data_IF_022413548761
#
_entry.id   IF_022413548761
#
_cell.length_a   1.000
_cell.length_b   1.000
_cell.length_c   1.000
_cell.angle_alpha   90.00
_cell.angle_beta   90.00
_cell.angle_gamma   90.00
#
_symmetry.space_group_name_H-M   'P 1'
#
loop_
_entity.id
_entity.type
_entity.pdbx_description
1 polymer ?
#
# COMPACT_ATOMS: atom_id res chain seq x y z
N UNK A 1 -16.29 62.37 -5.83
CA UNK A 1 -15.38 61.65 -5.30
C UNK A 1 -14.92 60.44 -5.26
N UNK A 2 -13.69 60.16 -6.18
CA UNK A 2 -13.50 58.99 -6.63
C UNK A 2 -12.38 58.65 -5.52
N UNK A 3 -12.46 57.18 -4.95
CA UNK A 3 -11.96 56.69 -3.97
C UNK A 3 -10.95 56.31 -4.38
N UNK A 4 -9.47 56.47 -4.57
CA UNK A 4 -8.47 55.61 -5.25
C UNK A 4 -8.24 54.25 -4.53
N UNK A 5 -8.03 53.27 -4.74
CA UNK A 5 -7.72 52.00 -4.38
C UNK A 5 -6.62 51.90 -4.03
N UNK A 6 -6.51 51.29 -2.57
CA UNK A 6 -5.71 51.17 -1.74
C UNK A 6 -4.98 50.16 -1.87
N UNK A 7 -2.70 50.59 -2.61
CA UNK A 7 -2.51 49.87 -2.51
C UNK A 7 -1.95 48.41 -1.60
N UNK A 8 -1.99 47.07 -2.56
CA UNK A 8 -2.07 46.24 -1.70
C UNK A 8 -0.72 45.73 -0.75
N UNK A 9 -0.49 45.07 0.45
CA UNK A 9 0.22 45.08 1.60
C UNK A 9 1.10 44.34 0.40
N UNK A 10 2.75 44.68 1.56
CA UNK A 10 3.77 44.16 0.95
C UNK A 10 3.49 42.44 0.62
N UNK A 11 3.19 41.92 1.65
CA UNK A 11 2.78 40.03 2.00
C UNK A 11 2.31 39.70 0.70
N UNK A 12 0.70 40.47 0.24
CA UNK A 12 0.16 40.41 -0.75
C UNK A 12 0.89 40.38 -2.17
N UNK A 13 1.55 41.41 -2.33
CA UNK A 13 2.33 41.66 -3.15
C UNK A 13 3.51 40.28 -3.51
N UNK A 14 4.03 39.85 -2.20
CA UNK A 14 5.14 38.55 -2.00
C UNK A 14 4.37 37.15 -2.50
N UNK A 15 3.07 37.22 -1.88
CA UNK A 15 2.28 36.31 -2.86
C UNK A 15 2.11 36.07 -3.69
N UNK A 16 1.75 37.13 -4.74
CA UNK A 16 1.02 37.29 -5.99
C UNK A 16 2.62 37.14 -7.01
N UNK A 17 3.86 37.59 -6.56
CA UNK A 17 5.10 37.47 -7.16
C UNK A 17 5.26 35.52 -7.13
N UNK A 18 4.91 35.22 -5.49
CA UNK A 18 5.52 33.57 -6.12
C UNK A 18 4.71 32.91 -6.67
N UNK A 19 3.31 32.98 -6.64
CA UNK A 19 2.14 32.44 -7.09
C UNK A 19 2.60 32.68 -8.84
N UNK A 20 2.78 33.56 -9.24
CA UNK A 20 3.31 33.84 -10.88
C UNK A 20 4.60 32.99 -11.10
N UNK A 21 5.62 33.30 -10.04
CA UNK A 21 7.15 32.61 -10.61
C UNK A 21 6.54 30.68 -10.75
N UNK A 22 5.93 30.24 -9.90
CA UNK A 22 5.32 28.79 -9.67
C UNK A 22 4.31 28.44 -10.60
N UNK A 23 3.39 29.41 -11.52
CA UNK A 23 2.82 29.09 -12.77
C UNK A 23 3.94 29.75 -13.65
N UNK A 24 4.72 29.99 -13.58
CA UNK A 24 6.09 30.20 -14.91
C UNK A 24 6.57 29.06 -15.48
N UNK A 25 6.59 28.40 -13.96
CA UNK A 25 7.83 27.34 -14.05
C UNK A 25 7.25 25.86 -14.23
N UNK A 26 5.84 26.07 -13.81
CA UNK A 26 5.17 24.94 -13.99
C UNK A 26 5.07 25.15 -15.89
N UNK A 27 4.45 25.90 -16.54
CA UNK A 27 4.66 26.41 -18.03
C UNK A 27 6.04 26.26 -18.77
N UNK A 28 6.74 26.56 -18.08
CA UNK A 28 8.26 25.68 -19.02
C UNK A 28 8.74 24.60 -18.53
N UNK A 29 8.16 23.57 -17.64
CA UNK A 29 7.83 22.63 -17.37
C UNK A 29 7.29 21.26 -18.55
N UNK A 30 6.15 22.33 -19.26
CA UNK A 30 5.20 21.54 -20.11
C UNK A 30 5.89 22.26 -21.39
N UNK A 31 7.08 22.68 -22.01
CA UNK A 31 8.21 23.12 -23.03
C UNK A 31 8.72 22.11 -22.91
N UNK A 32 9.34 22.06 -21.99
CA UNK A 32 11.18 21.67 -22.02
C UNK A 32 11.11 20.23 -22.00
N UNK A 33 10.18 18.97 -22.34
CA UNK A 33 10.29 17.35 -22.47
C UNK A 33 10.45 17.26 -23.66
N UNK A 34 11.07 17.25 -24.69
CA UNK A 34 11.09 16.29 -26.05
C UNK A 34 11.35 15.35 -25.49
N UNK A 35 10.07 14.68 -26.26
CA UNK A 35 10.18 13.01 -26.24
C UNK A 35 11.32 12.89 -27.39
N UNK A 36 12.50 12.02 -26.47
CA UNK A 36 13.15 11.46 -27.17
C UNK A 36 12.63 10.17 -28.62
N UNK A 37 12.75 10.98 -29.87
CA UNK A 37 12.75 10.59 -30.52
C UNK A 37 13.37 8.83 -30.90
N UNK A 38 12.73 7.88 -31.05
CA UNK A 38 13.92 6.32 -31.13
C UNK A 38 14.35 6.47 -33.00
N UNK A 39 15.55 6.74 -32.66
CA UNK A 39 16.61 6.69 -33.46
C UNK A 39 17.11 5.06 -33.13
N UNK A 40 16.77 3.62 -34.03
CA UNK A 40 17.19 2.87 -34.08
C UNK A 40 18.77 2.89 -34.36
N UNK A 41 19.68 1.83 -34.35
CA UNK A 41 20.99 1.94 -34.85
C UNK A 41 20.72 0.55 -35.78
N UNK A 42 21.11 0.66 -37.35
CA UNK A 42 21.35 -0.39 -38.14
C UNK A 42 22.52 -1.10 -38.25
N UNK A 43 23.38 -2.23 -37.90
CA UNK A 43 24.26 -2.43 -37.68
C UNK A 43 24.15 -3.47 -39.14
N UNK A 44 25.08 -2.98 -39.96
CA UNK A 44 25.83 -3.90 -40.95
C UNK A 44 26.52 -4.79 -40.62
N UNK A 45 26.69 -6.11 -41.29
CA UNK A 45 27.15 -7.40 -41.30
C UNK A 45 28.17 -7.67 -42.48
N UNK A 46 29.59 -7.94 -42.14
CA UNK A 46 30.40 -8.52 -43.50
C UNK A 46 30.13 -10.13 -43.21
N UNK A 47 30.02 -10.88 -44.52
CA UNK A 47 30.05 -11.97 -45.17
C UNK A 47 31.14 -12.94 -45.42
N UNK A 48 31.26 -14.52 -45.24
CA UNK A 48 31.86 -15.18 -45.42
C UNK A 48 32.45 -16.21 -44.17
N UNK A 49 32.87 -17.24 -44.24
CA UNK A 49 32.51 -18.68 -45.76
C UNK A 49 32.38 -19.92 -44.49
N UNK A 50 31.44 -20.82 -45.45
CA UNK A 50 31.52 -22.65 -45.03
C UNK A 50 32.60 -23.40 -45.04
N UNK A 51 32.22 -24.73 -44.66
CA UNK A 51 31.52 -25.53 -44.70
C UNK A 51 31.23 -26.70 -44.01
N UNK A 52 29.73 -27.04 -44.44
CA UNK A 52 29.23 -28.31 -44.95
C UNK A 52 29.80 -29.96 -43.68
N UNK A 53 29.50 -31.11 -43.80
CA UNK A 53 28.08 -31.29 -43.63
C UNK A 53 27.57 -32.41 -42.55
N UNK A 54 26.46 -32.64 -42.39
CA UNK A 54 25.48 -33.93 -42.17
C UNK A 54 25.15 -34.38 -41.11
N UNK A 55 23.51 -33.93 -40.72
CA UNK A 55 22.89 -35.04 -40.05
C UNK A 55 21.35 -34.58 -40.08
N UNK A 56 20.49 -35.64 -41.28
CA UNK A 56 19.33 -35.19 -41.35
C UNK A 56 17.88 -35.93 -40.04
N UNK A 57 17.23 -35.30 -39.86
CA UNK A 57 15.95 -35.87 -39.21
C UNK A 57 14.64 -34.78 -40.00
N UNK A 58 13.89 -35.13 -40.95
CA UNK A 58 12.63 -35.58 -40.94
C UNK A 58 11.54 -34.44 -40.69
N UNK A 59 10.87 -33.67 -41.52
CA UNK A 59 9.87 -32.96 -41.18
C UNK A 59 8.09 -34.03 -41.27
N UNK A 60 7.46 -32.90 -40.90
CA UNK A 60 6.04 -33.94 -41.78
C UNK A 60 5.57 -32.42 -41.91
N UNK A 61 4.94 -32.23 -42.92
CA UNK A 61 3.76 -31.86 -43.75
C UNK A 61 3.15 -30.49 -42.80
N UNK A 62 3.00 -29.27 -43.78
CA UNK A 62 1.78 -28.17 -43.84
C UNK A 62 0.64 -29.03 -44.90
N UNK A 63 -0.45 -28.51 -43.58
CA UNK A 63 -1.73 -28.49 -44.19
C UNK A 63 -2.57 -27.66 -43.14
N UNK A 64 -3.76 -27.29 -43.41
CA UNK A 64 -4.29 -26.78 -42.41
C UNK A 64 -3.90 -24.80 -41.83
N UNK A 65 -4.04 -24.32 -43.45
CA UNK A 65 -3.99 -22.71 -43.42
C UNK A 65 -5.78 -22.28 -43.52
N UNK A 66 -6.34 -22.28 -42.45
CA UNK A 66 -7.61 -21.35 -42.47
C UNK A 66 -8.27 -21.69 -41.02
N UNK A 67 -8.15 -20.66 -40.09
CA UNK A 67 -8.34 -19.89 -39.28
C UNK A 67 -8.30 -18.64 -39.12
N UNK A 68 -8.90 -17.75 -39.95
CA UNK A 68 -9.86 -16.03 -39.75
C UNK A 68 -9.05 -15.52 -38.38
N UNK A 69 -8.43 -14.01 -38.71
CA UNK A 69 -8.11 -13.82 -37.64
C UNK A 69 -9.02 -13.29 -36.54
N UNK A 70 -9.27 -13.53 -35.43
CA UNK A 70 -9.75 -12.96 -34.27
C UNK A 70 -8.21 -12.12 -33.84
N UNK A 71 -8.39 -10.94 -34.13
CA UNK A 71 -7.54 -9.99 -33.66
C UNK A 71 -7.32 -10.07 -31.98
N UNK A 72 -6.31 -10.88 -31.68
CA UNK A 72 -6.30 -11.06 -30.07
C UNK A 72 -7.03 -10.17 -29.21
N UNK A 73 -8.23 -9.95 -28.88
CA UNK A 73 -8.61 -8.92 -28.12
C UNK A 73 -7.45 -9.17 -26.34
N UNK A 74 -6.57 -7.60 -26.75
CA UNK A 74 -5.87 -8.00 -26.02
C UNK A 74 -6.26 -7.87 -24.52
N UNK A 75 -6.35 -8.79 -23.76
CA UNK A 75 -7.25 -8.87 -22.67
C UNK A 75 -7.00 -8.38 -21.18
N UNK A 76 -7.35 -7.54 -20.94
CA UNK A 76 -6.44 -6.24 -19.75
C UNK A 76 -7.10 -7.25 -18.76
N UNK A 77 -6.38 -8.19 -17.93
CA UNK A 77 -6.80 -8.95 -17.12
C UNK A 77 -6.13 -8.53 -15.37
N UNK A 78 -6.86 -8.85 -14.56
CA UNK A 78 -6.32 -8.98 -13.14
C UNK A 78 -4.73 -9.51 -12.95
N UNK A 79 -4.90 -10.98 -13.80
CA UNK A 79 -3.02 -11.54 -13.28
C UNK A 79 -2.12 -10.98 -14.24
N UNK A 80 -2.85 -10.07 -15.65
CA UNK A 80 -1.67 -9.09 -16.08
C UNK A 80 -1.24 -8.12 -15.01
N UNK A 81 -2.28 -7.43 -14.51
CA UNK A 81 -1.83 -6.30 -13.07
C UNK A 81 -0.75 -6.77 -12.28
N UNK A 82 -1.04 -8.07 -11.88
CA UNK A 82 -0.10 -8.34 -10.50
C UNK A 82 1.42 -8.94 -11.03
N UNK A 83 1.11 -9.64 -12.38
CA UNK A 83 2.34 -9.59 -13.01
C UNK A 83 3.29 -8.28 -13.04
N UNK A 84 2.70 -7.18 -13.78
CA UNK A 84 3.49 -6.14 -13.66
C UNK A 84 3.70 -5.23 -12.53
N UNK A 85 2.67 -5.46 -11.33
CA UNK A 85 3.03 -5.05 -9.59
C UNK A 85 4.40 -5.93 -9.46
N UNK A 86 4.38 -7.10 -9.74
CA UNK A 86 5.72 -7.72 -9.03
C UNK A 86 7.06 -7.35 -9.78
N UNK A 87 7.31 -6.17 -10.86
CA UNK A 87 8.23 -5.61 -11.18
C UNK A 87 8.65 -4.49 -10.11
N UNK A 88 8.13 -4.18 -9.26
CA UNK A 88 8.04 -2.71 -8.46
C UNK A 88 9.03 -3.65 -7.75
N UNK A 89 10.32 -2.72 -7.23
CA UNK A 89 10.99 -3.10 -5.71
C UNK A 89 11.45 -1.98 -5.50
N UNK A 90 11.30 -2.06 -3.94
CA UNK A 90 11.79 -0.72 -2.92
C UNK A 90 12.98 -0.32 -3.52
N UNK A 91 13.95 -1.31 -4.17
CA UNK A 91 15.35 -0.81 -4.75
C UNK A 91 15.52 -0.16 -6.31
N UNK A 92 14.66 0.39 -7.04
CA UNK A 92 13.71 0.58 -8.28
C UNK A 92 12.80 1.31 -8.34
N UNK A 93 11.64 1.94 -7.12
CA UNK A 93 10.40 2.14 -7.23
C UNK A 93 10.17 2.83 -6.30
N UNK A 94 11.64 3.76 -5.43
CA UNK A 94 11.39 4.18 -4.11
C UNK A 94 10.89 5.36 -4.08
N UNK A 95 10.49 6.01 -2.76
CA UNK A 95 10.23 7.40 -2.37
C UNK A 95 9.10 8.01 -3.71
N UNK A 96 7.96 7.41 -4.43
CA UNK A 96 7.21 7.58 -5.64
C UNK A 96 6.55 8.15 -4.90
N UNK A 97 5.64 9.60 -5.35
CA UNK A 97 4.69 10.50 -4.53
C UNK A 97 3.22 9.59 -4.92
N UNK A 98 1.86 9.14 -4.29
CA UNK A 98 0.74 8.59 -4.69
C UNK A 98 0.42 8.20 -5.96
N UNK A 99 0.91 9.66 -6.58
CA UNK A 99 -0.17 9.59 -8.07
C UNK A 99 1.12 8.99 -9.23
N UNK A 100 1.89 8.18 -8.79
CA UNK A 100 3.00 7.33 -8.71
C UNK A 100 3.23 5.86 -8.57
N UNK A 101 2.14 5.99 -7.55
CA UNK A 101 2.71 4.31 -6.72
C UNK A 101 2.09 3.36 -8.05
N UNK A 102 2.96 2.17 -7.52
CA UNK A 102 3.13 0.99 -8.14
C UNK A 102 1.76 0.60 -8.93
N UNK A 103 0.95 0.58 -8.23
CA UNK A 103 -0.13 0.32 -8.61
C UNK A 103 -1.02 1.33 -9.56
N UNK A 104 -0.72 2.41 -9.45
CA UNK A 104 -1.13 3.47 -10.57
C UNK A 104 -0.59 3.22 -12.11
N UNK A 105 1.20 3.55 -11.72
CA UNK A 105 1.42 2.63 -13.61
C UNK A 105 1.31 1.62 -14.13
N UNK A 106 1.06 0.49 -12.81
CA UNK A 106 0.98 -0.64 -13.22
C UNK A 106 -0.63 -0.81 -14.10
N UNK A 107 -1.18 -0.20 -13.57
CA UNK A 107 -2.87 -0.03 -13.77
C UNK A 107 -2.87 0.78 -15.24
N UNK A 108 -2.15 1.28 -15.82
CA UNK A 108 -1.82 1.85 -17.04
C UNK A 108 -0.60 1.27 -17.84
N UNK A 109 -0.41 0.17 -17.49
CA UNK A 109 0.20 -0.77 -18.42
C UNK A 109 1.96 -1.17 -18.77
N UNK A 110 2.22 -0.16 -17.13
CA UNK A 110 3.71 -0.14 -17.16
C UNK A 110 4.18 -0.66 -16.04
N UNK A 111 5.67 -1.63 -16.46
CA UNK A 111 6.45 -2.26 -15.20
C UNK A 111 7.74 -1.62 -15.17
N UNK A 112 8.21 -1.80 -14.25
CA UNK A 112 9.45 -1.38 -13.45
C UNK A 112 10.55 -2.15 -14.27
N UNK A 113 11.47 -1.35 -14.64
CA UNK A 113 12.62 -2.13 -15.68
C UNK A 113 13.95 -1.86 -14.94
N UNK A 114 13.53 -0.94 -14.14
CA UNK A 114 14.76 -0.36 -13.07
C UNK A 114 14.36 0.28 -12.63
N UNK A 115 16.21 1.06 -11.54
CA UNK A 115 15.63 2.65 -10.77
C UNK A 115 15.25 3.78 -11.81
N UNK A 116 13.74 3.78 -11.37
CA UNK A 116 13.33 5.18 -12.08
C UNK A 116 12.42 4.97 -12.92
N UNK A 117 12.70 4.00 -13.99
CA UNK A 117 12.34 3.39 -15.21
C UNK A 117 11.04 2.73 -15.48
N UNK A 118 10.28 2.95 -15.97
CA UNK A 118 9.16 2.28 -16.52
C UNK A 118 9.19 1.83 -17.90
N UNK A 119 8.65 0.52 -18.41
CA UNK A 119 8.49 0.28 -19.55
C UNK A 119 6.76 0.44 -19.97
N UNK A 120 6.16 -0.22 -21.08
CA UNK A 120 5.08 -0.37 -21.11
C UNK A 120 5.08 -1.87 -21.74
N UNK A 121 4.53 -2.70 -21.47
CA UNK A 121 3.94 -4.72 -21.30
C UNK A 121 4.09 -4.75 -22.96
N UNK A 122 3.32 -4.00 -23.32
CA UNK A 122 2.48 -3.92 -24.57
C UNK A 122 3.93 -2.75 -25.81
N UNK A 123 3.35 -1.83 -26.13
CA UNK A 123 4.52 -1.14 -26.98
C UNK A 123 5.92 -1.12 -26.58
N UNK A 124 6.02 -1.03 -25.27
CA UNK A 124 8.05 -1.53 -25.11
C UNK A 124 8.45 -0.13 -24.62
N UNK A 125 7.74 1.28 -25.11
CA UNK A 125 8.42 2.65 -24.63
C UNK A 125 8.72 2.21 -23.38
N UNK A 126 9.54 3.57 -22.95
CA UNK A 126 9.98 3.62 -21.69
C UNK A 126 9.95 4.74 -21.54
N UNK A 127 9.93 5.08 -20.39
CA UNK A 127 9.71 6.22 -19.33
C UNK A 127 10.29 6.44 -18.17
N UNK A 128 11.17 7.43 -18.30
CA UNK A 128 12.28 7.58 -17.18
C UNK A 128 11.60 8.46 -16.02
N UNK A 129 11.49 8.73 -14.96
CA UNK A 129 10.54 9.16 -14.12
C UNK A 129 11.41 9.92 -12.80
N UNK A 130 12.35 10.88 -13.06
CA UNK A 130 13.44 11.72 -12.22
C UNK A 130 12.45 13.10 -11.66
N UNK A 131 11.92 12.90 -10.44
CA UNK A 131 12.01 13.77 -9.39
C UNK A 131 12.53 14.99 -8.98
N UNK A 132 14.10 14.21 -8.78
CA UNK A 132 15.18 15.40 -8.12
C UNK A 132 15.67 15.50 -9.05
N UNK A 133 15.11 16.11 -10.34
CA UNK A 133 15.66 17.46 -11.77
C UNK A 133 15.93 18.57 -10.87
N UNK A 134 17.37 18.96 -11.28
CA UNK A 134 17.32 20.02 -10.69
C UNK A 134 16.34 21.49 -11.06
N UNK A 135 15.68 22.29 -9.76
CA UNK A 135 14.39 22.70 -10.05
C UNK A 135 14.80 23.46 -11.26
N UNK A 136 13.66 23.51 -12.70
CA UNK A 136 13.68 24.02 -13.69
C UNK A 136 14.02 25.52 -13.49
N UNK A 137 14.96 25.73 -14.01
CA UNK A 137 15.85 26.84 -14.45
C UNK A 137 16.40 27.91 -13.27
N UNK A 138 17.55 28.17 -12.83
CA UNK A 138 18.15 28.94 -11.69
C UNK A 138 17.48 29.99 -12.06
N UNK A 139 17.34 30.61 -10.48
CA UNK A 139 16.21 31.85 -10.03
C UNK A 139 16.68 33.09 -11.33
N UNK A 140 15.90 33.49 -11.57
CA UNK A 140 16.69 34.90 -12.70
C UNK A 140 17.68 35.72 -11.66
N UNK A 141 18.77 36.08 -12.09
CA UNK A 141 20.30 36.57 -11.57
C UNK A 141 19.46 38.28 -10.68
N UNK A 142 19.53 37.74 -9.15
CA UNK A 142 18.82 39.14 -9.14
C UNK A 142 18.23 38.98 -7.74
N UNK A 143 17.28 38.07 -8.21
CA UNK A 143 16.21 37.36 -6.41
C UNK A 143 17.18 37.13 -5.47
N UNK A 144 16.86 38.17 -4.43
CA UNK A 144 17.58 38.34 -3.12
C UNK A 144 17.01 37.17 -2.04
N UNK A 145 18.34 36.11 -2.14
CA UNK A 145 18.01 35.17 -1.28
C UNK A 145 17.41 35.47 0.47
N UNK A 146 16.43 35.26 0.15
CA UNK A 146 15.70 34.94 1.87
C UNK A 146 16.24 33.89 2.43
N UNK A 147 16.77 34.06 3.64
CA UNK A 147 17.28 32.78 4.59
C UNK A 147 16.14 32.15 4.90
N UNK A 148 15.08 32.03 4.56
CA UNK A 148 13.83 31.48 5.10
C UNK A 148 14.09 29.81 4.39
N UNK A 149 14.70 28.78 5.13
CA UNK A 149 14.93 27.67 4.76
C UNK A 149 13.31 27.12 4.53
N UNK A 150 12.36 27.25 5.34
CA UNK A 150 11.08 26.71 5.74
C UNK A 150 10.22 27.17 4.06
N UNK A 151 10.61 28.15 3.38
CA UNK A 151 10.01 28.59 2.05
C UNK A 151 10.65 28.29 0.86
N UNK A 152 12.36 27.94 1.01
CA UNK A 152 12.80 26.84 -0.02
C UNK A 152 12.47 25.28 0.36
N UNK A 153 12.12 24.49 1.16
CA UNK A 153 12.01 23.44 1.21
C UNK A 153 10.21 23.62 0.45
N UNK A 154 9.18 24.24 0.98
CA UNK A 154 7.41 24.55 -0.03
C UNK A 154 7.74 24.52 -0.76
N UNK A 155 8.60 25.26 -1.50
CA UNK A 155 8.70 25.35 -2.92
C UNK A 155 9.26 24.02 -3.62
N UNK A 156 10.16 23.27 -3.12
CA UNK A 156 11.10 22.20 -3.61
C UNK A 156 9.47 21.00 -3.72
N UNK A 157 8.82 21.17 -2.58
CA UNK A 157 7.76 20.18 -2.33
C UNK A 157 6.45 20.32 -3.50
N UNK A 158 6.16 21.65 -3.90
CA UNK A 158 5.55 22.14 -5.15
C UNK A 158 5.71 21.55 -6.50
N UNK A 159 6.73 21.74 -6.72
CA UNK A 159 8.04 21.47 -7.56
C UNK A 159 8.28 20.41 -7.58
N UNK A 160 8.42 19.48 -7.21
CA UNK A 160 8.10 17.78 -6.32
C UNK A 160 6.12 16.83 -7.26
N UNK A 161 5.70 17.98 -6.53
CA UNK A 161 4.23 17.70 -6.95
C UNK A 161 3.93 17.57 -8.33
N UNK A 162 4.29 19.08 -8.90
CA UNK A 162 4.16 19.68 -10.21
C UNK A 162 4.80 18.51 -10.67
N UNK A 163 6.05 18.08 -11.13
CA UNK A 163 6.41 16.93 -12.09
C UNK A 163 6.12 15.68 -11.52
N UNK A 164 5.29 14.56 -10.52
CA UNK A 164 4.67 13.94 -10.24
C UNK A 164 3.96 14.08 -10.91
N UNK A 165 2.72 15.34 -11.26
CA UNK A 165 1.38 15.24 -11.65
C UNK A 165 1.30 15.37 -13.35
N UNK A 166 2.81 15.45 -14.00
CA UNK A 166 3.10 15.49 -15.16
C UNK A 166 3.56 14.10 -15.53
N UNK A 167 4.48 13.23 -14.76
CA UNK A 167 4.62 11.85 -15.03
C UNK A 167 3.67 11.26 -14.87
N UNK A 168 2.52 11.62 -13.99
CA UNK A 168 1.11 10.59 -13.80
C UNK A 168 0.53 11.00 -15.12
N UNK A 169 0.48 12.19 -16.00
CA UNK A 169 -0.19 12.03 -17.14
C UNK A 169 0.40 11.76 -18.13
N UNK A 170 1.26 11.94 -18.23
CA UNK A 170 2.41 10.56 -19.30
C UNK A 170 1.99 8.99 -19.05
N UNK A 171 1.72 8.81 -17.41
CA UNK A 171 1.51 7.01 -17.45
C UNK A 171 0.12 7.06 -18.62
N UNK A 172 -0.44 7.89 -18.99
CA UNK A 172 -1.89 7.75 -19.57
C UNK A 172 -1.28 7.74 -21.54
N UNK A 173 -0.10 9.16 -21.41
CA UNK A 173 0.12 9.33 -22.98
C UNK A 173 0.79 9.04 -23.24
N UNK A 174 2.24 9.00 -22.45
CA UNK A 174 3.65 8.41 -23.19
C UNK A 174 3.44 6.92 -23.79
N UNK A 175 2.21 6.04 -24.36
CA UNK A 175 2.68 5.14 -24.99
C UNK A 175 2.69 5.32 -26.70
N UNK A 176 2.87 3.79 -27.35
CA UNK A 176 2.85 4.69 -29.15
C UNK A 176 1.42 4.74 -29.22
N UNK A 177 1.22 5.28 -30.15
CA UNK A 177 -0.19 6.03 -30.44
C UNK A 177 -1.04 4.48 -31.41
N UNK A 178 -0.52 3.31 -31.50
CA UNK A 178 -1.29 2.04 -31.40
C UNK A 178 -1.63 1.41 -30.67
N UNK A 179 -0.68 1.60 -29.30
CA UNK A 179 -1.09 1.12 -27.96
C UNK A 179 -2.52 1.33 -27.50
N UNK A 180 -2.60 -0.08 -27.23
CA UNK A 180 -4.30 -0.02 -26.03
C UNK A 180 -4.27 0.48 -25.26
N UNK A 181 -2.78 0.33 -23.84
CA UNK A 181 -2.58 1.24 -23.34
C UNK A 181 -2.93 2.69 -22.98
N UNK A 182 -2.94 3.36 -24.19
CA UNK A 182 -3.12 4.69 -24.37
C UNK A 182 -4.76 5.43 -24.25
N UNK A 183 -5.75 4.22 -24.77
CA UNK A 183 -7.16 4.83 -24.43
C UNK A 183 -7.55 4.02 -23.42
N UNK A 184 -7.27 2.99 -23.09
CA UNK A 184 -7.56 1.91 -22.27
C UNK A 184 -6.33 2.04 -21.14
N UNK A 185 -7.03 1.80 -19.44
CA UNK A 185 -6.50 1.46 -18.62
C UNK A 185 -7.38 0.63 -17.49
N UNK A 186 -6.51 -0.18 -16.90
CA UNK A 186 -7.20 -0.84 -15.93
C UNK A 186 -8.17 0.03 -14.50
N UNK A 187 -9.06 0.00 -14.30
CA UNK A 187 -9.92 0.64 -13.16
C UNK A 187 -9.46 0.66 -12.31
N UNK A 188 -9.76 1.82 -11.11
CA UNK A 188 -9.37 1.87 -9.57
C UNK A 188 -9.55 1.16 -8.72
N UNK A 189 -10.93 0.30 -8.70
CA UNK A 189 -11.41 -0.77 -8.16
C UNK A 189 -10.97 -2.19 -8.87
N UNK A 190 -10.29 -2.29 -9.91
CA UNK A 190 -9.25 -3.80 -10.57
C UNK A 190 -7.82 -3.65 -9.30
N UNK A 191 -7.57 -2.89 -8.10
CA UNK A 191 -6.56 -2.90 -7.30
C UNK A 191 -7.54 -2.15 -5.72
N UNK A 192 -8.50 -2.05 -5.90
CA UNK A 192 -9.26 -2.19 -4.61
C UNK A 192 -9.59 -3.87 -3.76
N UNK A 193 -9.13 -3.25 -2.44
CA UNK A 193 -9.69 -4.29 -1.64
C UNK A 193 -11.14 -5.10 -2.33
N UNK A 194 -11.90 -5.80 -1.94
CA UNK A 194 -12.89 -6.21 -2.96
C UNK A 194 -14.14 -5.93 -1.99
N UNK A 195 -14.24 -4.76 -1.44
CA UNK A 195 -15.39 -4.38 -0.75
C UNK A 195 -17.02 -4.55 -1.70
N UNK A 196 -16.60 -4.62 -2.72
CA UNK A 196 -18.03 -5.00 -3.58
C UNK A 196 -18.09 -6.44 -3.31
N UNK A 197 -17.87 -7.40 -2.24
CA UNK A 197 -18.24 -8.57 -1.91
C UNK A 197 -19.41 -7.99 -0.95
N UNK A 198 -20.03 -9.19 -0.91
CA UNK A 198 -21.19 -9.21 0.06
C UNK A 198 -20.64 -9.59 1.78
N UNK A 199 -21.65 -8.92 2.41
CA UNK A 199 -20.93 -8.76 4.20
C UNK A 199 -20.73 -10.61 4.31
N UNK A 200 -20.92 -11.53 3.94
CA UNK A 200 -21.05 -13.14 3.79
C UNK A 200 -19.80 -13.23 3.17
N UNK A 201 -20.11 -13.28 1.44
CA UNK A 201 -18.64 -13.40 0.72
C UNK A 201 -17.37 -13.02 1.60
N UNK A 202 -17.39 -11.63 2.48
CA UNK A 202 -15.76 -11.01 2.87
C UNK A 202 -15.51 -11.76 4.23
N UNK A 203 -16.88 -11.99 4.80
CA UNK A 203 -17.01 -12.91 6.16
C UNK A 203 -16.17 -14.72 5.76
N UNK A 204 -16.38 -15.12 4.68
CA UNK A 204 -16.17 -16.18 3.87
C UNK A 204 -15.02 -16.27 3.53
N UNK A 205 -13.81 -15.27 2.96
CA UNK A 205 -12.86 -14.73 2.35
C UNK A 205 -12.19 -14.60 3.61
N UNK A 206 -12.20 -13.70 4.60
CA UNK A 206 -12.00 -13.84 5.95
C UNK A 206 -11.47 -15.09 6.80
N UNK A 207 -12.01 -16.02 6.90
CA UNK A 207 -12.33 -16.96 7.52
C UNK A 207 -11.61 -17.97 6.66
N UNK A 208 -11.65 -18.11 4.89
CA UNK A 208 -10.66 -18.83 4.23
C UNK A 208 -9.10 -18.45 4.28
N UNK A 209 -8.54 -16.69 4.60
CA UNK A 209 -7.14 -16.45 5.13
C UNK A 209 -7.12 -17.17 6.26
N UNK A 210 -7.90 -17.13 6.59
CA UNK A 210 -7.00 -17.40 8.84
C UNK A 210 -6.64 -18.89 8.63
N UNK A 211 -8.05 -19.98 8.00
CA UNK A 211 -7.66 -21.22 7.50
C UNK A 211 -6.58 -21.43 6.97
N UNK A 212 -6.38 -20.85 6.02
CA UNK A 212 -5.03 -21.33 4.61
C UNK A 212 -3.71 -20.97 6.03
N UNK A 213 -3.46 -20.18 6.46
CA UNK A 213 -2.56 -19.71 7.21
C UNK A 213 -2.20 -20.49 8.69
N UNK A 214 -3.33 -21.37 9.18
CA UNK A 214 -3.17 -22.38 9.91
C UNK A 214 -2.93 -23.37 9.19
N UNK A 215 -2.91 -23.73 7.81
CA UNK A 215 -2.55 -25.34 7.82
C UNK A 215 -0.73 -25.58 7.50
N UNK A 216 -0.06 -24.42 7.73
CA UNK A 216 1.77 -24.65 8.18
C UNK A 216 1.56 -24.08 9.59
N UNK A 217 1.98 -25.41 10.02
CA UNK A 217 2.21 -25.22 11.82
C UNK A 217 3.29 -24.18 12.13
N UNK A 218 4.22 -24.35 11.52
CA UNK A 218 5.68 -23.45 11.90
C UNK A 218 4.50 -21.89 11.60
N UNK A 219 4.09 -21.36 10.44
CA UNK A 219 2.88 -20.21 10.36
C UNK A 219 2.42 -19.86 11.59
N UNK A 220 1.11 -21.00 12.11
CA UNK A 220 0.42 -20.85 12.93
C UNK A 220 1.34 -20.47 14.49
N UNK A 221 2.02 -21.26 14.86
CA UNK A 221 3.35 -21.43 15.91
C UNK A 221 3.53 -20.27 16.18
N UNK A 222 4.58 -19.85 15.17
CA UNK A 222 5.52 -18.68 14.81
C UNK A 222 4.29 -17.31 15.40
N UNK A 223 3.27 -17.62 14.90
CA UNK A 223 1.77 -15.96 15.09
C UNK A 223 1.45 -16.43 16.70
N UNK A 224 1.13 -17.75 16.66
CA UNK A 224 1.01 -18.14 18.20
C UNK A 224 1.84 -17.11 19.64
N UNK A 225 3.30 -17.57 18.88
CA UNK A 225 4.19 -17.03 20.16
C UNK A 225 4.45 -15.68 20.17
N UNK A 226 4.39 -14.66 18.82
CA UNK A 226 4.34 -12.69 18.72
C UNK A 226 3.04 -12.81 19.48
N UNK A 227 1.58 -13.39 19.35
CA UNK A 227 0.47 -13.02 20.09
C UNK A 227 0.93 -13.13 21.59
N UNK A 228 1.35 -14.36 22.19
CA UNK A 228 1.69 -14.30 23.18
C UNK A 228 2.86 -13.91 24.11
N UNK A 229 3.90 -13.30 23.47
CA UNK A 229 4.65 -12.33 23.59
C UNK A 229 4.37 -10.85 23.19
N UNK A 230 2.88 -10.58 22.79
CA UNK A 230 2.18 -9.42 23.06
C UNK A 230 3.15 -8.03 21.88
N UNK A 231 3.76 -9.47 21.07
CA UNK A 231 5.03 -8.93 20.13
C UNK A 231 4.44 -9.14 18.45
N UNK A 232 2.75 -8.74 18.28
CA UNK A 232 2.06 -9.01 17.07
C UNK A 232 0.87 -7.51 17.35
N UNK A 233 1.33 -6.72 16.01
CA UNK A 233 0.44 -5.63 16.01
C UNK A 233 -0.58 -5.98 14.95
N UNK A 234 -1.80 -5.46 14.27
CA UNK A 234 -2.09 -4.40 15.05
C UNK A 234 -2.55 -4.44 17.00
N UNK A 235 -2.27 -3.71 18.09
CA UNK A 235 -2.80 -3.79 18.70
C UNK A 235 -4.50 -4.08 19.59
N UNK A 236 -4.99 -4.59 19.44
CA UNK A 236 -6.46 -4.85 19.28
C UNK A 236 -6.78 -5.66 20.99
N UNK A 237 -8.02 -4.80 21.24
CA UNK A 237 -8.28 -5.15 22.60
C UNK A 237 -8.73 -7.38 22.49
N UNK A 238 -8.25 -7.89 23.72
CA UNK A 238 -8.71 -9.70 23.82
C UNK A 238 -10.25 -9.92 23.24
N UNK A 239 -10.73 -9.26 23.89
CA UNK A 239 -12.01 -9.17 23.46
C UNK A 239 -12.70 -9.39 22.03
N UNK A 240 -12.25 -8.24 21.37
CA UNK A 240 -12.39 -7.97 19.77
C UNK A 240 -11.41 -9.12 19.21
N UNK A 241 -10.15 -9.51 19.63
CA UNK A 241 -9.41 -10.92 18.96
C UNK A 241 -10.38 -12.23 19.18
N UNK A 242 -11.21 -11.96 20.83
CA UNK A 242 -12.08 -13.44 20.51
C UNK A 242 -13.58 -13.86 19.77
N UNK A 243 -14.11 -12.36 19.66
CA UNK A 243 -15.25 -12.25 18.56
C UNK A 243 -14.04 -13.09 17.42
N UNK A 244 -12.97 -12.27 16.67
CA UNK A 244 -12.91 -12.49 15.44
C UNK A 244 -12.75 -14.13 15.13
N UNK A 245 -12.06 -14.80 16.43
CA UNK A 245 -11.65 -16.29 16.59
C UNK A 245 -13.34 -16.82 16.52
N UNK A 246 -13.96 -16.15 16.74
CA UNK A 246 -15.23 -16.97 16.85
C UNK A 246 -15.94 -17.02 15.67
N UNK A 247 -15.77 -16.09 14.53
CA UNK A 247 -15.84 -15.93 13.26
C UNK A 247 -15.08 -17.24 12.62
N UNK A 248 -14.00 -17.42 12.95
CA UNK A 248 -13.29 -18.66 12.42
C UNK A 248 -13.34 -19.75 12.71
N UNK A 249 -13.86 -19.76 13.90
CA UNK A 249 -13.91 -21.37 14.74
C UNK A 249 -15.05 -22.17 14.16
N UNK A 250 -15.51 -23.40 13.99
CA UNK A 250 -16.71 -24.21 14.02
C UNK A 250 -16.36 -24.34 15.53
N UNK A 251 -18.02 -24.56 15.70
CA UNK A 251 -18.82 -24.80 16.53
C UNK A 251 -18.30 -25.80 17.58
N UNK A 252 -17.52 -26.80 17.24
CA UNK A 252 -16.67 -27.77 17.70
C UNK A 252 -15.96 -27.87 18.61
N UNK A 253 -16.49 -27.96 19.99
CA UNK A 253 -15.40 -28.64 21.31
C UNK A 253 -14.36 -27.21 21.41
N UNK A 254 -14.16 -27.28 22.82
CA UNK A 254 -13.14 -26.28 23.36
C UNK A 254 -12.16 -26.17 22.85
N UNK A 255 -11.52 -25.41 22.46
CA UNK A 255 -9.96 -25.71 22.07
C UNK A 255 -9.12 -25.45 23.02
N UNK A 256 -7.90 -26.12 22.89
CA UNK A 256 -6.90 -26.44 24.01
C UNK A 256 -5.95 -24.67 24.21
N UNK A 257 -5.44 -24.61 25.01
CA UNK A 257 -4.72 -23.06 25.05
C UNK A 257 -4.05 -22.66 24.03
N UNK A 258 -2.90 -23.72 22.90
CA UNK A 258 -2.34 -23.09 22.16
C UNK A 258 -3.22 -23.15 20.76
N UNK A 259 -4.51 -23.62 20.79
CA UNK A 259 -5.28 -23.89 19.48
C UNK A 259 -6.21 -22.32 19.75
N UNK A 260 -5.88 -22.09 21.14
CA UNK A 260 -6.40 -20.66 20.98
C UNK A 260 -5.18 -19.17 20.27
N UNK A 261 -4.28 -19.79 21.20
CA UNK A 261 -3.02 -18.75 20.40
C UNK A 261 -2.64 -19.11 19.21
N UNK A 262 -2.51 -20.16 18.65
CA UNK A 262 -2.96 -19.85 16.81
C UNK A 262 -3.84 -19.17 16.52
N UNK A 263 -5.06 -19.69 16.91
CA UNK A 263 -6.50 -19.28 16.33
C UNK A 263 -6.14 -17.50 16.34
N UNK A 264 -5.67 -16.96 17.35
CA UNK A 264 -6.15 -15.45 17.32
C UNK A 264 -5.07 -14.58 16.57
N UNK A 265 -3.40 -15.51 16.15
CA UNK A 265 -2.49 -15.23 15.54
C UNK A 265 -2.72 -15.07 14.34
N UNK A 266 -3.55 -16.03 13.61
CA UNK A 266 -4.45 -16.59 12.60
C UNK A 266 -5.23 -15.05 11.86
N UNK A 267 -5.87 -14.99 12.87
CA UNK A 267 -6.92 -14.13 13.32
C UNK A 267 -6.41 -12.66 12.55
N UNK A 268 -5.69 -12.49 13.51
CA UNK A 268 -5.22 -11.22 13.06
C UNK A 268 -4.23 -10.58 11.85
N UNK A 269 -3.33 -11.75 11.58
CA UNK A 269 -2.59 -12.09 10.23
C UNK A 269 -3.75 -11.57 9.12
N UNK A 270 -5.01 -12.62 9.36
CA UNK A 270 -5.91 -12.67 8.36
C UNK A 270 -6.52 -11.80 8.10
N UNK A 271 -7.27 -10.59 9.09
CA UNK A 271 -7.76 -9.15 9.02
C UNK A 271 -6.72 -8.27 8.41
N UNK A 272 -5.32 -8.22 9.12
CA UNK A 272 -4.52 -7.39 8.18
C UNK A 272 -3.92 -7.68 6.52
N UNK A 273 -4.59 -9.27 6.25
CA UNK A 273 -4.54 -9.34 4.62
C UNK A 273 -3.57 -10.06 4.74
N UNK A 274 -3.02 -10.88 5.59
CA UNK A 274 -1.54 -11.47 5.18
C UNK A 274 -2.58 -13.24 4.78
N UNK A 275 -2.14 -14.06 3.99
CA UNK A 275 -2.21 -15.17 3.94
C UNK A 275 -0.65 -16.52 4.13
N UNK A 276 -0.97 -17.67 3.49
CA UNK A 276 0.23 -18.72 3.15
C UNK A 276 0.65 -17.96 1.93
N UNK A 277 1.88 -17.86 2.43
CA UNK A 277 2.86 -18.19 1.35
C UNK A 277 3.32 -18.95 0.76
N UNK A 278 3.91 -19.47 -0.72
CA UNK A 278 4.44 -21.11 -0.91
C UNK A 278 5.39 -21.29 0.04
N UNK A 279 6.87 -20.62 0.43
CA UNK A 279 7.55 -21.24 1.45
C UNK A 279 6.77 -21.52 2.81
N UNK A 280 7.59 -22.54 3.46
CA UNK A 280 7.34 -22.54 4.97
C UNK A 280 7.25 -21.19 6.39
N UNK A 281 6.84 -21.02 6.76
CA UNK A 281 6.84 -20.24 7.70
C UNK A 281 6.52 -18.61 7.10
N UNK A 282 6.12 -18.57 5.67
CA UNK A 282 6.09 -17.34 4.99
C UNK A 282 4.58 -16.38 4.72
N UNK A 283 4.47 -16.04 5.46
CA UNK A 283 3.64 -14.80 5.61
C UNK A 283 3.72 -13.84 3.77
N UNK A 284 2.33 -13.64 2.71
CA UNK A 284 2.51 -12.72 1.94
C UNK A 284 0.98 -11.78 1.72
N UNK A 285 1.44 -11.02 1.22
CA UNK A 285 -0.26 -9.66 1.20
C UNK A 285 -0.30 -10.14 -0.65
N UNK A 286 -1.33 -10.52 -0.88
CA UNK A 286 -1.64 -10.33 -2.69
C UNK A 286 -2.01 -9.13 -3.29
N UNK A 287 -2.49 -8.28 -2.27
CA UNK A 287 -2.24 -6.79 -2.85
C UNK A 287 -0.97 -5.91 -2.92
N UNK A 288 0.04 -6.14 -2.04
CA UNK A 288 1.03 -5.14 -2.56
C UNK A 288 2.36 -6.63 -1.95
N UNK A 289 1.89 -7.59 -2.02
CA UNK A 289 3.16 -8.50 -2.85
C UNK A 289 4.20 -8.84 -2.13
N UNK A 290 4.02 -7.95 -0.74
CA UNK A 290 4.93 -7.63 0.50
C UNK A 290 5.01 -9.77 0.74
N UNK A 291 6.19 -10.07 1.24
CA UNK A 291 6.79 -11.17 1.98
C UNK A 291 6.90 -11.16 2.99
N UNK A 292 6.96 -11.71 4.26
CA UNK A 292 7.50 -11.63 5.09
C UNK A 292 7.66 -13.34 6.00
N UNK A 293 8.76 -13.53 6.43
CA UNK A 293 9.34 -14.77 6.93
C UNK A 293 9.08 -14.47 8.73
N UNK A 294 8.07 -15.55 9.07
CA UNK A 294 8.14 -15.92 10.40
C UNK A 294 9.72 -17.07 10.89
N UNK A 295 10.17 -15.96 11.22
CA UNK A 295 11.80 -16.54 11.98
C UNK A 295 10.81 -17.38 13.58
N UNK A 296 11.15 -18.69 13.64
CA UNK A 296 11.45 -18.74 15.01
C UNK A 296 11.67 -17.67 16.31
N UNK A 297 10.67 -17.11 16.96
CA UNK A 297 11.57 -16.51 17.89
C UNK A 297 13.07 -17.75 18.54
N UNK A 298 13.77 -17.48 19.05
CA UNK A 298 15.12 -17.96 19.59
C UNK A 298 13.58 -17.77 20.98
N UNK A 299 13.42 -19.25 21.44
CA UNK A 299 13.34 -19.41 22.93
C UNK A 299 14.09 -18.89 23.71
N UNK A 300 14.27 -18.11 24.40
CA UNK A 300 14.98 -17.36 25.31
C UNK A 300 15.17 -18.73 26.30
N UNK A 301 15.31 -19.67 26.61
CA UNK A 301 15.70 -20.57 27.35
C UNK A 301 16.80 -19.78 28.45
N UNK A 302 16.28 -19.06 29.45
CA UNK A 302 16.60 -18.43 30.54
C UNK A 302 16.94 -19.61 31.40
N UNK A 303 18.22 -20.39 31.00
CA UNK A 303 18.84 -20.61 32.12
C UNK A 303 19.98 -20.13 32.73
N UNK A 304 19.33 -19.11 33.46
CA UNK A 304 20.13 -18.68 35.00
C UNK A 304 20.79 -19.16 34.88
N UNK A 305 21.54 -20.22 35.00
CA UNK A 305 22.27 -21.06 35.77
C UNK A 305 23.77 -20.53 36.21
N UNK A 306 23.23 -19.47 37.16
CA UNK A 306 24.58 -18.66 37.48
C UNK A 306 25.21 -20.16 38.26
N UNK A 307 26.06 -20.34 37.64
CA UNK A 307 27.13 -21.54 38.22
C UNK A 307 27.98 -20.74 37.72
N UNK A 308 28.93 -19.96 38.49
CA UNK A 308 29.99 -19.86 38.35
C UNK A 308 31.34 -20.62 38.34
N UNK A 309 31.66 -20.92 37.81
CA UNK A 309 33.11 -22.39 38.43
C UNK A 309 34.14 -20.87 38.40
N UNK A 310 34.84 -20.64 39.44
CA UNK A 310 36.07 -20.15 40.00
C UNK A 310 36.63 -21.12 39.85
N UNK A 311 37.45 -21.25 38.54
CA UNK A 311 38.00 -21.63 37.73
C UNK A 311 39.74 -20.90 37.92
N UNK A 312 39.73 -20.81 39.15
CA UNK A 312 41.40 -20.34 39.14
C UNK A 312 42.34 -20.76 38.59
N UNK A 313 43.44 -19.39 37.66
CA UNK A 313 44.39 -20.03 37.03
C UNK A 313 45.42 -18.78 37.27
N UNK A 314 46.18 -19.79 38.61
CA UNK A 314 47.74 -18.96 38.62
C UNK A 314 48.41 -18.72 37.31
N UNK A 315 48.94 -17.95 36.98
CA UNK A 315 50.25 -17.50 36.49
C UNK A 315 50.72 -16.25 36.28
N UNK A 316 51.36 -15.98 37.43
CA UNK A 316 53.21 -15.25 37.23
C UNK A 316 53.08 -13.52 36.42
N UNK A 317 53.35 -13.40 36.64
CA UNK A 317 54.37 -11.86 36.82
C UNK A 317 54.76 -11.63 35.60
N UNK A 318 54.21 -10.08 34.87
CA UNK A 318 55.30 -9.33 34.69
C UNK A 318 54.70 -7.82 34.67
N UNK A 319 55.51 -7.15 35.31
CA UNK A 319 55.41 -5.72 35.36
C UNK A 319 55.55 -5.15 33.83
N UNK A 320 54.82 -4.12 33.84
CA UNK A 320 54.89 -2.82 33.52
C UNK A 320 53.81 -1.59 33.92
N UNK A 321 54.62 -0.66 34.42
CA UNK A 321 54.41 0.78 34.85
C UNK A 321 54.37 1.78 33.58
N UNK A 322 53.09 2.33 33.23
CA UNK A 322 52.98 3.51 32.30
C UNK A 322 51.97 3.97 33.36
N UNK A 323 52.64 4.96 34.27
CA UNK A 323 51.80 6.57 34.35
C UNK A 323 51.28 7.07 33.27
N UNK A 324 49.76 7.26 33.17
CA UNK A 324 49.55 8.30 32.10
C UNK A 324 47.83 8.53 33.11
N UNK A 325 48.11 9.72 33.40
CA UNK A 325 47.31 10.44 34.31
C UNK A 325 46.58 11.25 33.22
N UNK A 326 45.52 10.71 32.73
CA UNK A 326 44.34 11.49 32.08
C UNK A 326 42.87 11.73 32.74
N UNK A 327 43.03 12.58 33.82
CA UNK A 327 41.97 13.16 34.45
C UNK A 327 41.54 14.56 32.88
N UNK A 328 39.96 13.52 32.91
CA UNK A 328 39.54 13.93 31.78
C UNK A 328 37.85 14.00 31.62
N UNK A 329 37.02 14.41 32.39
CA UNK A 329 36.13 14.36 33.13
C UNK A 329 34.93 14.69 31.49
N UNK A 330 34.13 13.67 31.03
CA UNK A 330 33.00 13.68 30.00
C UNK A 330 32.39 12.53 30.39
N UNK A 331 31.40 12.96 31.40
CA UNK A 331 29.70 12.67 31.69
C UNK A 331 28.87 12.91 30.03
N UNK A 332 29.64 11.46 29.27
CA UNK A 332 28.76 11.05 28.13
C UNK A 332 27.28 10.82 28.43
N UNK A 333 25.82 11.24 28.36
CA UNK A 333 24.54 10.54 28.46
C UNK A 333 24.84 9.19 27.84
N UNK A 334 24.84 8.43 29.03
CA UNK A 334 24.56 6.64 28.51
C UNK A 334 23.35 6.34 27.48
N UNK A 335 24.00 6.20 26.48
CA UNK A 335 22.60 5.59 25.75
C UNK A 335 22.43 3.95 25.80
N UNK A 336 21.22 4.37 26.62
CA UNK A 336 20.62 2.78 26.99
C UNK A 336 20.33 2.57 25.29
N UNK A 337 21.04 1.39 24.50
CA UNK A 337 20.31 0.89 24.02
C UNK A 337 19.17 0.01 24.30
N UNK A 338 17.98 0.53 23.79
CA UNK A 338 16.80 -0.49 24.48
C UNK A 338 16.84 -1.29 23.01
N UNK A 339 16.95 -2.53 23.13
CA UNK A 339 17.28 -3.44 22.47
C UNK A 339 15.85 -4.54 22.87
N UNK A 340 15.29 -4.27 23.60
CA UNK A 340 13.70 -4.92 23.97
C UNK A 340 12.64 -4.40 22.64
N UNK A 341 12.65 -2.89 22.26
CA UNK A 341 11.87 -3.15 20.92
C UNK A 341 12.01 -3.77 19.39
N UNK A 342 13.05 -4.47 19.51
CA UNK A 342 12.96 -4.34 17.94
C UNK A 342 12.52 -5.87 17.23
N UNK A 343 11.68 -6.63 18.30
CA UNK A 343 10.99 -7.61 18.00
C UNK A 343 9.67 -7.81 17.59
N UNK A 344 8.96 -6.45 18.03
CA UNK A 344 7.81 -6.44 17.57
C UNK A 344 7.31 -6.37 15.82
N UNK A 345 6.28 -7.45 15.54
CA UNK A 345 6.13 -7.63 14.56
C UNK A 345 4.82 -6.72 13.90
N UNK A 346 4.56 -4.94 13.76
CA UNK A 346 3.59 -4.82 13.37
C UNK A 346 2.83 -5.10 11.79
N UNK A 347 1.83 -6.08 11.92
CA UNK A 347 1.68 -6.74 10.43
C UNK A 347 0.95 -5.81 9.70
N UNK A 348 0.08 -4.38 10.47
CA UNK A 348 0.15 -3.74 9.05
C UNK A 348 0.98 -2.81 8.69
N UNK A 349 2.03 -2.25 9.62
CA UNK A 349 3.22 -1.51 9.58
C UNK A 349 4.39 -2.43 8.38
N UNK A 350 4.03 -3.93 7.97
CA UNK A 350 5.00 -4.31 7.43
C UNK A 350 4.51 -4.38 6.20
N UNK A 351 2.94 -4.51 5.31
CA UNK A 351 2.78 -3.58 4.42
C UNK A 351 3.69 -2.97 3.45
N UNK A 352 3.39 -2.87 2.33
CA UNK A 352 4.13 -1.49 1.40
C UNK A 352 3.13 -0.73 1.61
N UNK A 353 3.78 0.55 1.75
CA UNK A 353 3.26 1.96 2.03
C UNK A 353 1.87 2.19 1.12
N UNK A 354 1.39 1.50 -0.72
CA UNK A 354 0.62 1.65 -1.12
C UNK A 354 -0.42 0.58 -0.92
N UNK A 355 -0.18 -0.11 -0.25
CA UNK A 355 -1.48 -1.44 0.27
C UNK A 355 -2.28 -0.82 0.66
N UNK A 356 -3.68 -1.51 -0.08
CA UNK A 356 -5.22 -1.20 0.10
C UNK A 356 -5.69 -1.57 1.76
N UNK A 357 -4.66 -1.92 2.38
CA UNK A 357 -4.77 -3.16 3.74
C UNK A 357 -4.48 -1.54 4.83
N UNK A 358 -3.41 -0.22 4.09
CA UNK A 358 -3.15 0.21 5.15
C UNK A 358 -3.14 1.59 4.78
N UNK A 359 -3.98 1.79 3.35
CA UNK A 359 -3.91 3.40 2.94
C UNK A 359 -5.58 2.56 2.77
N UNK A 360 -5.81 4.18 3.31
CA UNK A 360 -7.27 5.06 3.79
C UNK A 360 -8.28 4.92 1.81
N UNK A 361 -9.28 4.25 2.37
CA UNK A 361 -9.89 4.00 0.89
C UNK A 361 -10.10 4.80 0.04
N UNK A 362 -10.00 6.09 0.64
CA UNK A 362 -10.71 7.66 0.05
C UNK A 362 -8.96 8.57 -0.60
N UNK A 363 -8.11 7.83 -0.45
CA UNK A 363 -7.12 8.17 -0.48
C UNK A 363 -5.85 8.32 -1.99
N UNK A 364 -6.89 6.62 -2.56
CA UNK A 364 -6.73 6.53 -3.99
C UNK A 364 -7.37 7.57 -4.70
N UNK A 365 -6.59 8.70 -5.61
CA UNK A 365 -7.28 9.85 -6.19
C UNK A 365 -8.20 8.94 -7.49
N UNK A 366 -9.14 8.30 -7.80
CA UNK A 366 -9.91 8.27 -8.58
C UNK A 366 -10.04 9.28 -9.70
N UNK A 367 -9.83 9.02 -10.88
CA UNK A 367 -9.96 10.13 -12.01
C UNK A 367 -11.42 10.76 -11.57
N UNK A 368 -10.99 12.36 -11.33
CA UNK A 368 -11.95 13.02 -11.07
C UNK A 368 -13.29 12.69 -12.55
N UNK A 369 -14.55 12.75 -11.87
CA UNK A 369 -15.40 12.11 -12.77
C UNK A 369 -15.66 13.29 -14.50
N UNK A 370 -14.90 12.52 -14.65
CA UNK A 370 -15.11 13.28 -16.13
C UNK A 370 -16.49 12.91 -17.33
N UNK A 371 -17.23 14.10 -16.97
CA UNK A 371 -18.17 14.32 -17.50
C UNK A 371 -19.32 13.36 -18.43
N UNK A 372 -19.39 12.26 -17.70
CA UNK A 372 -20.21 11.42 -18.52
C UNK A 372 -21.85 10.99 -18.51
N UNK A 373 -22.71 11.26 -19.60
CA UNK A 373 -24.33 11.27 -19.55
C UNK A 373 -24.35 10.15 -18.36
N UNK A 374 -25.68 10.46 -17.86
CA UNK A 374 -26.11 9.73 -16.67
C UNK A 374 -27.21 9.04 -17.33
N UNK A 375 -26.66 7.32 -17.13
CA UNK A 375 -27.71 6.27 -17.55
C UNK A 375 -28.32 5.79 -16.22
N UNK A 376 -29.05 5.32 -15.82
CA UNK A 376 -29.88 4.82 -14.90
C UNK A 376 -29.67 3.20 -15.50
N UNK A 377 -29.67 2.41 -14.18
CA UNK A 377 -29.46 1.27 -13.99
C UNK A 377 -28.11 0.47 -13.68
N UNK A 378 -27.10 0.83 -13.18
CA UNK A 378 -25.89 -0.11 -12.35
C UNK A 378 -26.16 0.07 -11.23
N UNK A 379 -27.17 -0.82 -10.03
CA UNK A 379 -26.82 -0.77 -8.72
C UNK A 379 -25.51 -1.31 -8.27
N UNK A 380 -24.39 -0.37 -8.84
CA UNK A 380 -23.09 -0.55 -7.92
C UNK A 380 -23.15 -0.13 -6.10
N UNK A 381 -23.17 -1.18 -5.32
CA UNK A 381 -23.33 -0.45 -4.02
C UNK A 381 -22.12 0.62 -3.34
N UNK A 382 -22.63 1.91 -3.37
CA UNK A 382 -22.07 2.76 -2.96
C UNK A 382 -21.61 2.97 -1.61
N UNK A 383 -19.92 2.67 -1.55
CA UNK A 383 -19.24 2.45 -0.04
C UNK A 383 -20.18 3.75 0.81
N UNK A 384 -20.72 2.97 2.14
CA UNK A 384 -21.35 4.03 2.59
C UNK A 384 -20.59 5.12 3.17
N UNK A 385 -20.98 6.34 3.14
CA UNK A 385 -19.82 7.45 3.50
C UNK A 385 -19.24 7.28 5.09
N UNK A 386 -19.67 6.46 6.03
CA UNK A 386 -19.09 6.40 7.39
C UNK A 386 -18.05 5.51 7.41
N UNK A 387 -17.29 5.38 6.28
CA UNK A 387 -16.02 5.13 5.57
C UNK A 387 -14.63 6.05 5.73
N UNK A 388 -14.93 7.00 5.45
CA UNK A 388 -13.72 8.21 5.50
C UNK A 388 -12.85 8.14 6.56
N UNK A 389 -11.74 7.84 5.87
CA UNK A 389 -10.78 7.66 7.44
C UNK A 389 -10.10 6.25 7.60
N UNK A 390 -10.60 5.45 7.56
CA UNK A 390 -10.16 4.08 7.79
C UNK A 390 -9.37 3.11 6.75
N UNK A 391 -8.67 2.58 7.36
CA UNK A 391 -7.83 1.63 6.44
C UNK A 391 -8.82 0.50 6.40
N UNK A 392 -8.33 -0.52 5.42
CA UNK A 392 -8.75 -1.41 4.72
C UNK A 392 -9.03 -2.61 5.99
N UNK A 393 -7.93 -2.95 6.92
CA UNK A 393 -7.99 -3.75 7.98
C UNK A 393 -9.41 -3.27 8.98
N UNK A 394 -9.67 -2.18 8.88
CA UNK A 394 -10.27 -1.43 10.19
C UNK A 394 -11.58 -2.05 9.61
N UNK A 395 -11.86 -1.44 8.58
CA UNK A 395 -13.26 -1.62 7.56
C UNK A 395 -13.55 -2.70 7.57
N UNK A 396 -12.85 -4.20 7.91
CA UNK A 396 -12.92 -4.98 7.55
C UNK A 396 -13.16 -5.72 8.78
N UNK A 397 -12.92 -5.41 10.13
CA UNK A 397 -12.78 -5.34 11.32
C UNK A 397 -13.72 -4.88 11.95
N UNK A 398 -14.76 -3.74 11.75
CA UNK A 398 -16.08 -2.96 11.76
C UNK A 398 -17.26 -3.82 11.05
N UNK A 399 -17.31 -4.05 10.00
CA UNK A 399 -17.87 -5.36 8.97
C UNK A 399 -17.79 -6.69 9.67
N UNK A 400 -16.85 -7.38 10.07
CA UNK A 400 -17.22 -8.32 10.13
C UNK A 400 -17.96 -8.57 11.87
N UNK A 401 -17.25 -7.51 12.76
CA UNK A 401 -17.58 -7.17 14.22
C UNK A 401 -19.58 -6.88 13.99
N UNK A 402 -19.77 -5.92 13.34
CA UNK A 402 -20.69 -5.18 13.72
C UNK A 402 -22.33 -6.21 13.69
N UNK A 403 -22.32 -7.58 12.79
CA UNK A 403 -23.14 -8.37 12.72
C UNK A 403 -22.59 -10.09 13.23
N UNK A 404 -21.35 -9.62 14.08
CA UNK A 404 -21.27 -10.73 14.75
C UNK A 404 -22.54 -10.55 16.34
N UNK A 405 -22.84 -9.08 16.09
CA UNK A 405 -24.01 -8.62 17.13
C UNK A 405 -25.22 -9.64 16.72
N UNK A 406 -25.67 -10.23 17.12
CA UNK A 406 -26.94 -11.09 17.29
C UNK A 406 -27.66 -9.64 16.60
N UNK A 407 -28.48 -9.79 15.61
CA UNK A 407 -29.47 -8.82 15.30
C UNK A 407 -30.49 -9.28 16.06
N UNK A 408 -30.50 -7.67 16.77
CA UNK A 408 -31.69 -7.76 18.05
C UNK A 408 -32.53 -8.19 17.28
N UNK A 409 -33.01 -9.68 17.31
CA UNK A 409 -34.64 -10.20 16.66
C UNK A 409 -35.33 -8.99 17.82
N UNK A 410 -36.06 -8.43 16.95
CA UNK A 410 -37.53 -7.59 17.69
C UNK A 410 -38.05 -8.96 18.26
N UNK A 411 -38.32 -8.48 19.26
CA UNK A 411 -39.13 -9.42 20.18
C UNK A 411 -40.23 -10.03 19.67
N UNK A 412 -40.37 -11.44 19.43
CA UNK A 412 -41.20 -12.04 18.74
C UNK A 412 -42.26 -11.55 18.90
N UNK A 413 -42.84 -10.79 17.81
CA UNK A 413 -44.72 -10.55 18.15
C UNK A 413 -44.67 -9.16 18.95
N UNK A 414 -44.25 -8.24 18.51
CA UNK A 414 -44.73 -7.03 19.65
C UNK A 414 -45.75 -6.98 18.14
N UNK A 415 -47.48 -7.01 18.96
CA UNK A 415 -48.41 -7.17 17.98
C UNK A 415 -48.75 -5.73 17.33
N UNK A 416 -49.64 -6.26 16.20
CA UNK A 416 -49.59 -4.49 15.63
C UNK A 416 -50.35 -3.04 16.56
N UNK A 417 -50.79 -4.12 17.58
CA UNK A 417 -51.12 -2.80 18.99
C UNK A 417 -50.29 -2.53 19.31
N UNK A 418 -49.27 -2.94 19.52
CA UNK A 418 -48.16 -3.10 20.44
C UNK A 418 -46.93 -1.26 19.58
N UNK A 419 -47.03 -2.13 17.68
CA UNK A 419 -46.51 -0.50 17.29
C UNK A 419 -47.26 0.11 16.82
N UNK A 420 -49.04 0.04 17.27
CA UNK A 420 -49.67 1.85 16.95
C UNK A 420 -49.65 2.23 18.42
N UNK A 421 -49.74 1.46 19.43
CA UNK A 421 -49.12 2.17 20.72
C UNK A 421 -47.93 2.84 21.12
N UNK A 422 -46.75 2.54 20.46
CA UNK A 422 -45.97 3.38 20.46
C UNK A 422 -45.57 4.71 19.56
N UNK A 423 -46.30 4.00 18.16
CA UNK A 423 -46.10 5.35 17.43
C UNK A 423 -47.48 6.60 17.64
N UNK A 424 -48.25 6.01 18.49
CA UNK A 424 -49.22 7.17 19.10
C UNK A 424 -48.73 7.68 19.97
N UNK A 425 -47.67 6.96 20.81
CA UNK A 425 -46.98 8.07 21.87
C UNK A 425 -46.14 8.73 21.71
N UNK A 426 -45.07 8.39 20.79
CA UNK A 426 -44.18 9.29 20.01
C UNK A 426 -45.01 10.17 19.34
N UNK A 427 -46.28 10.39 18.78
CA UNK A 427 -47.21 11.54 18.27
C UNK A 427 -47.11 12.20 19.08
N UNK A 428 -47.55 11.53 20.66
CA UNK A 428 -48.20 12.47 21.67
C UNK A 428 -46.68 13.26 22.62
N UNK A 429 -46.09 12.71 22.14
CA UNK A 429 -44.44 13.74 23.03
C UNK A 429 -43.92 14.61 21.73
N UNK A 430 -44.13 14.38 20.36
CA UNK A 430 -43.91 15.36 19.40
C UNK A 430 -45.34 16.60 19.41
N UNK A 431 -46.48 15.95 19.78
CA UNK A 431 -47.58 16.68 20.13
C UNK A 431 -47.44 18.25 20.89
N UNK A 432 -47.03 17.42 22.27
CA UNK A 432 -46.75 18.04 23.61
C UNK A 432 -45.09 19.26 23.24
N UNK A 433 -44.12 18.68 22.27
CA UNK A 433 -43.38 19.53 22.34
C UNK A 433 -43.43 20.64 21.40
N UNK A 434 -44.59 20.27 20.07
CA UNK A 434 -45.09 21.76 19.52
C UNK A 434 -45.84 22.61 20.07
N UNK A 435 -46.75 21.97 21.01
CA UNK A 435 -47.73 22.67 22.07
C UNK A 435 -47.07 23.41 22.90
N UNK A 436 -45.99 22.86 23.55
CA UNK A 436 -44.67 24.19 24.49
C UNK A 436 -44.18 24.97 23.48
N UNK A 437 -44.20 25.23 22.80
CA UNK A 437 -43.30 26.24 21.59
C UNK A 437 -44.02 27.23 21.11
N UNK A 438 -45.48 27.13 21.49
CA UNK A 438 -46.94 27.97 21.35
C UNK A 438 -47.58 28.58 22.78
#
# INVERSE_FOLDING_TARGET
MSTAPSSPSPTARRLALTKRRCDEALAQLDRAVPVPSSAAPSAAAPSAAAPSPLSARTAPSAEDAASTGAASSFEISDRLLRQRLQTFSPLFWFDKPPALAPPVAARHGWQCIGTDALQCSVCRKRLVVALDGPAASPPPAGACVLDDDALEADLADRARAALAAQFARQLATAHADTCPWRSTHLPAQSYAWPWRLSRAAQVDAYRARALRLRRDPRRADGLAQRWRARRLGPRLPRATVAQLVAIIRSPSAAPESDAVAQLAGTALAALCGWQGGPDVGQLECRLCLRRLMLSPLATATATTTSDRPTGRCDNGEADNDTDTDVEGDEDGPGVQDNEDGKDVLDLVDAHRWFCPWIVVASSIPGPGPAAAPSTPDDHVGAVPGALVGTTGWQTLGRMLLEGARPEKRLPPDTTESDHKATQMQRYRAIKQLLDFHR
#
